data_IF_552925771569
#
_entry.id   IF_552925771569
#
_cell.length_a   1.000
_cell.length_b   1.000
_cell.length_c   1.000
_cell.angle_alpha   90.00
_cell.angle_beta   90.00
_cell.angle_gamma   90.00
#
_symmetry.space_group_name_H-M   'P 1'
#
loop_
_entity.id
_entity.type
_entity.pdbx_description
1 polymer ?
#
# COMPACT_ATOMS: atom_id res chain seq x y z
N UNK A 1 8.55 -8.55 12.75
CA UNK A 1 9.50 -8.33 11.37
C UNK A 1 10.76 -8.03 12.08
N UNK A 2 12.48 -8.26 11.59
CA UNK A 2 13.29 -8.36 11.47
C UNK A 2 13.58 -7.51 10.45
N UNK A 3 14.18 -6.15 10.69
CA UNK A 3 13.95 -5.20 9.39
C UNK A 3 15.46 -5.88 8.70
N UNK A 4 16.16 -6.67 8.02
CA UNK A 4 17.34 -6.59 7.55
C UNK A 4 18.48 -5.21 6.83
N UNK A 5 19.19 -4.37 8.00
CA UNK A 5 19.84 -3.60 7.33
C UNK A 5 20.52 -3.63 6.52
N UNK A 6 21.00 -4.99 5.95
CA UNK A 6 22.26 -5.03 5.09
C UNK A 6 21.27 -4.73 3.98
N UNK A 7 19.99 -5.09 3.27
CA UNK A 7 19.63 -4.80 1.95
C UNK A 7 19.28 -3.18 2.13
N UNK A 8 19.09 -2.78 3.31
CA UNK A 8 19.01 -1.10 3.28
C UNK A 8 20.44 -0.58 2.56
N UNK A 9 21.27 -1.09 3.39
CA UNK A 9 22.53 -0.58 2.94
C UNK A 9 23.22 -0.70 1.32
N UNK A 10 22.92 -1.81 1.15
CA UNK A 10 22.81 -2.21 -0.74
C UNK A 10 22.21 -1.27 -1.55
N UNK A 11 20.89 -0.76 -1.23
CA UNK A 11 20.32 0.18 -1.61
C UNK A 11 20.43 1.32 -1.83
N UNK A 12 20.94 1.98 -0.97
CA UNK A 12 21.86 3.09 -0.31
C UNK A 12 23.00 2.90 -0.89
N UNK A 13 23.78 1.92 -1.05
CA UNK A 13 25.00 2.27 -2.06
C UNK A 13 24.71 2.05 -3.58
N UNK A 14 23.61 1.49 -4.17
CA UNK A 14 23.48 1.49 -5.25
C UNK A 14 22.92 2.63 -5.55
N UNK A 15 22.52 3.81 -4.88
CA UNK A 15 22.18 4.51 -5.70
C UNK A 15 23.74 6.04 -4.97
N UNK A 16 24.69 5.83 -4.70
CA UNK A 16 25.57 6.26 -4.31
C UNK A 16 26.08 6.99 -3.30
N UNK A 17 25.17 6.91 -2.72
CA UNK A 17 24.71 8.06 -0.95
C UNK A 17 24.61 9.46 -1.33
N UNK A 18 23.89 9.67 -2.51
CA UNK A 18 23.36 10.91 -3.04
C UNK A 18 22.09 11.45 -2.22
N UNK A 19 22.18 12.35 -1.78
CA UNK A 19 20.92 13.31 -0.91
C UNK A 19 19.71 13.74 -2.46
N UNK A 20 20.44 13.71 -3.46
CA UNK A 20 19.53 13.54 -4.15
C UNK A 20 18.63 12.79 -4.67
N UNK A 21 18.89 11.34 -4.00
CA UNK A 21 17.92 10.13 -4.58
C UNK A 21 17.55 9.59 -3.44
N UNK A 22 17.39 10.15 -2.55
CA UNK A 22 16.14 10.03 -1.41
C UNK A 22 14.87 9.34 -1.78
N UNK A 23 14.18 9.88 -2.42
CA UNK A 23 12.73 9.21 -3.07
C UNK A 23 13.57 8.31 -3.97
N UNK A 24 13.83 8.10 -4.39
CA UNK A 24 14.47 6.71 -4.99
C UNK A 24 14.78 5.73 -3.96
N UNK A 25 15.38 5.92 -3.14
CA UNK A 25 16.39 5.16 -1.84
C UNK A 25 14.67 4.52 -1.10
N UNK A 26 13.99 5.49 -0.80
CA UNK A 26 12.81 5.06 -0.03
C UNK A 26 12.05 4.04 -0.99
N UNK A 27 11.70 4.57 -1.97
CA UNK A 27 10.86 3.83 -3.13
C UNK A 27 11.61 2.51 -3.73
N UNK A 28 12.48 2.13 -3.43
CA UNK A 28 13.47 0.86 -3.24
C UNK A 28 13.49 -0.10 -2.27
N UNK A 29 13.44 0.49 -0.79
CA UNK A 29 13.04 -0.18 0.62
C UNK A 29 11.53 -0.60 0.59
N UNK A 30 10.39 0.76 0.00
CA UNK A 30 9.34 0.28 -0.01
C UNK A 30 8.80 -0.88 -0.80
N UNK A 31 9.78 -0.90 -1.63
CA UNK A 31 9.24 -2.26 -2.22
C UNK A 31 9.96 -3.40 -1.82
N UNK A 32 10.95 -3.45 -1.15
CA UNK A 32 11.34 -4.59 -1.24
C UNK A 32 10.79 -5.06 0.61
N UNK A 33 10.30 -4.19 1.64
CA UNK A 33 10.31 -4.37 2.47
C UNK A 33 8.48 -4.11 2.69
N UNK A 34 8.00 -3.70 1.54
CA UNK A 34 6.60 -3.16 1.31
C UNK A 34 5.71 -2.01 2.35
N UNK A 35 6.89 -1.58 3.10
CA UNK A 35 6.79 0.19 4.02
C UNK A 35 7.88 0.01 4.20
N UNK A 36 7.84 1.31 4.72
CA UNK A 36 9.11 2.15 5.47
C UNK A 36 9.34 2.11 6.77
N UNK A 37 10.79 0.98 7.60
CA UNK A 37 10.32 0.69 8.88
C UNK A 37 11.50 2.00 9.19
N UNK A 38 11.04 2.15 10.67
CA UNK A 38 11.74 3.44 11.35
C UNK A 38 13.31 3.20 11.49
N UNK A 39 13.47 2.21 11.33
CA UNK A 39 15.34 1.05 11.33
C UNK A 39 15.64 1.89 10.37
N UNK A 40 14.83 1.34 9.24
CA UNK A 40 15.47 1.69 7.65
C UNK A 40 15.86 3.22 7.29
N UNK A 41 14.77 3.77 8.14
CA UNK A 41 14.73 5.16 7.84
C UNK A 41 16.02 6.32 8.31
N UNK A 42 16.36 5.69 9.96
CA UNK A 42 17.47 5.92 10.64
C UNK A 42 18.58 5.54 10.08
N UNK A 43 18.68 4.63 9.45
CA UNK A 43 20.22 4.22 8.73
C UNK A 43 20.27 5.05 7.48
N UNK A 44 19.16 5.47 6.40
CA UNK A 44 19.47 6.25 5.65
C UNK A 44 19.71 7.47 6.10
N UNK A 45 18.98 8.12 7.33
CA UNK A 45 19.57 9.45 7.77
C UNK A 45 20.89 9.21 7.65
N UNK A 46 21.17 8.80 8.59
CA UNK A 46 22.79 8.60 9.06
C UNK A 46 23.80 8.11 7.77
N UNK A 47 23.16 7.62 6.91
CA UNK A 47 23.83 7.33 5.80
C UNK A 47 24.22 8.60 4.65
N UNK A 48 23.20 9.62 4.20
CA UNK A 48 22.79 10.37 3.65
C UNK A 48 23.63 12.11 4.23
N UNK A 49 23.27 11.63 5.84
CA UNK A 49 23.88 12.75 6.35
C UNK A 49 22.86 13.64 6.26
N UNK A 50 21.67 13.42 6.40
CA UNK A 50 20.33 14.20 6.56
C UNK A 50 19.25 13.95 7.93
N UNK A 51 18.85 15.26 8.18
CA UNK A 51 17.54 14.91 9.26
C UNK A 51 16.97 14.03 9.47
N UNK A 52 16.83 13.49 9.82
CA UNK A 52 15.41 12.18 10.06
C UNK A 52 13.84 12.42 10.11
N UNK A 53 13.87 13.92 10.41
CA UNK A 53 13.17 14.54 10.07
C UNK A 53 12.47 14.73 8.68
N UNK A 54 13.17 15.69 7.62
CA UNK A 54 12.88 15.37 6.37
C UNK A 54 12.72 14.14 5.50
N UNK A 55 13.33 13.12 5.91
CA UNK A 55 13.01 11.87 5.55
C UNK A 55 11.72 11.43 5.91
N UNK A 56 11.01 12.21 7.26
CA UNK A 56 9.71 11.50 7.96
C UNK A 56 9.14 12.96 6.78
N UNK A 57 9.03 13.88 6.74
CA UNK A 57 8.08 14.97 5.78
C UNK A 57 8.58 14.01 4.20
N UNK A 58 9.13 13.49 3.47
CA UNK A 58 8.84 13.05 2.29
C UNK A 58 8.19 12.05 2.76
N UNK A 59 8.54 10.95 3.55
CA UNK A 59 7.73 9.88 3.60
C UNK A 59 6.72 9.99 4.20
N UNK A 60 6.04 10.88 4.65
CA UNK A 60 4.42 11.60 4.82
C UNK A 60 3.85 11.83 3.88
N UNK A 61 4.62 12.84 3.12
CA UNK A 61 4.01 13.50 1.97
C UNK A 61 3.89 12.69 0.41
N UNK A 62 4.11 12.02 0.60
CA UNK A 62 3.82 10.69 -0.95
C UNK A 62 2.98 9.99 -0.06
N UNK A 63 1.85 9.57 -1.03
CA UNK A 63 1.26 8.57 -0.65
C UNK A 63 1.10 7.33 -0.87
N UNK A 64 2.41 7.05 -1.91
CA UNK A 64 2.83 5.85 -2.04
C UNK A 64 4.24 5.11 -0.82
N UNK A 65 4.17 5.86 -0.18
CA UNK A 65 5.17 5.56 1.25
C UNK A 65 3.85 5.22 2.14
N UNK A 66 4.54 3.73 2.43
CA UNK A 66 3.72 3.49 3.91
C UNK A 66 4.64 3.37 5.32
N UNK A 67 4.39 3.98 6.57
CA UNK A 67 4.80 3.95 7.94
C UNK A 67 4.54 2.66 8.72
N UNK A 68 3.32 1.81 7.62
CA UNK A 68 3.11 0.73 8.64
C UNK A 68 3.05 -0.30 7.82
N UNK A 69 3.83 -1.73 8.46
CA UNK A 69 3.71 -2.60 7.95
C UNK A 69 1.91 -2.66 6.58
N UNK A 70 2.32 -3.31 5.43
CA UNK A 70 1.33 -3.33 4.24
C UNK A 70 1.22 -5.09 4.19
N UNK A 71 0.04 -5.87 3.99
CA UNK A 71 -0.28 -6.89 3.58
C UNK A 71 0.57 -7.04 2.06
N UNK A 72 0.50 -8.73 2.01
CA UNK A 72 1.26 -9.24 0.64
C UNK A 72 0.40 -8.99 -0.30
N UNK A 73 -1.36 -8.74 -0.08
CA UNK A 73 -1.87 -8.17 -1.08
C UNK A 73 -2.98 -7.39 -0.70
N UNK A 74 -2.35 -6.20 -1.95
CA UNK A 74 -3.28 -4.70 -1.46
C UNK A 74 -5.06 -4.64 -2.37
N UNK A 75 -5.91 -4.39 -1.58
CA UNK A 75 -7.31 -4.43 -2.14
C UNK A 75 -7.74 -2.67 -2.32
N UNK A 76 -7.89 -2.46 -3.57
CA UNK A 76 -8.52 -1.12 -3.45
C UNK A 76 -9.99 -1.29 -4.33
N UNK A 77 -10.93 -0.55 -3.59
CA UNK A 77 -11.89 -0.53 -3.58
C UNK A 77 -12.44 1.22 -4.17
N UNK A 78 -13.17 1.14 -5.22
CA UNK A 78 -13.11 2.30 -6.00
C UNK A 78 -14.45 2.66 -5.45
N UNK A 79 -14.82 4.70 -5.28
CA UNK A 79 -15.84 5.11 -4.71
C UNK A 79 -16.25 6.22 -5.33
N UNK A 80 -15.75 6.33 -6.39
CA UNK A 80 -15.95 7.40 -7.48
C UNK A 80 -17.73 7.18 -7.25
N UNK A 81 -18.02 8.19 -8.08
CA UNK A 81 -19.46 8.50 -8.06
C UNK A 81 -20.23 7.11 -8.65
N UNK A 82 -20.02 7.00 -9.72
CA UNK A 82 -20.39 6.05 -10.71
C UNK A 82 -20.48 4.55 -10.04
N UNK A 83 -19.20 4.19 -9.61
CA UNK A 83 -19.17 2.68 -8.42
C UNK A 83 -19.72 3.33 -6.78
N UNK A 84 -19.83 4.54 -6.66
CA UNK A 84 -20.60 4.60 -4.81
C UNK A 84 -22.70 4.48 -5.40
N UNK A 85 -22.40 4.62 -6.29
CA UNK A 85 -23.91 4.94 -7.17
C UNK A 85 -24.69 3.16 -6.76
N UNK A 86 -23.62 2.28 -7.71
CA UNK A 86 -23.84 1.26 -8.05
C UNK A 86 -23.66 0.43 -6.92
N UNK A 87 -23.00 1.06 -5.97
CA UNK A 87 -22.98 0.08 -4.46
C UNK A 87 -21.68 -0.31 -4.40
N UNK A 88 -20.60 0.51 -4.81
CA UNK A 88 -19.12 0.92 -4.10
C UNK A 88 -18.95 0.46 -2.67
N UNK A 89 -19.73 1.60 -2.14
CA UNK A 89 -19.48 1.81 -0.75
C UNK A 89 -19.99 0.61 0.36
N UNK A 90 -21.21 -0.10 -0.62
CA UNK A 90 -21.35 -1.60 0.14
C UNK A 90 -20.14 -2.52 0.33
N UNK A 91 -19.84 -2.78 -0.52
CA UNK A 91 -18.44 -3.73 -1.09
C UNK A 91 -17.80 -3.33 0.13
N UNK A 92 -16.95 -1.75 0.09
CA UNK A 92 -15.87 -1.71 0.95
C UNK A 92 -16.73 -2.53 2.25
N UNK A 93 -17.64 -1.73 2.60
CA UNK A 93 -18.02 -2.51 4.34
C UNK A 93 -18.42 -3.67 4.36
N UNK A 94 -18.68 -4.75 3.35
CA UNK A 94 -18.79 -6.42 3.22
C UNK A 94 -17.10 -6.35 3.78
N UNK A 95 -15.94 -6.13 2.65
CA UNK A 95 -14.82 -6.35 2.93
C UNK A 95 -14.38 -5.75 4.38
N UNK A 96 -14.69 -4.49 4.56
CA UNK A 96 -14.41 -4.18 6.24
C UNK A 96 -14.31 -5.09 7.18
N UNK A 97 -15.51 -5.49 7.43
CA UNK A 97 -16.05 -6.34 8.34
C UNK A 97 -15.62 -7.68 7.72
N UNK A 98 -15.40 -8.39 6.83
CA UNK A 98 -15.03 -10.06 6.48
C UNK A 98 -13.67 -9.72 6.95
N UNK A 99 -12.60 -9.31 6.64
CA UNK A 99 -11.21 -9.03 7.21
C UNK A 99 -10.87 -8.28 8.28
N UNK A 100 -12.09 -8.05 8.95
CA UNK A 100 -11.30 -7.45 9.93
C UNK A 100 -10.29 -6.24 10.16
N UNK A 101 -10.88 -5.37 8.93
CA UNK A 101 -9.83 -4.31 8.72
C UNK A 101 -10.33 -2.82 8.15
N UNK A 102 -10.23 -2.18 8.72
CA UNK A 102 -10.76 -0.69 8.27
C UNK A 102 -10.00 -0.06 6.91
N UNK A 103 -10.44 0.28 5.72
CA UNK A 103 -10.09 1.30 5.04
C UNK A 103 -8.57 2.27 5.17
N UNK A 104 -7.95 1.84 4.58
CA UNK A 104 -6.54 2.23 5.22
C UNK A 104 -5.67 1.07 6.42
N UNK A 105 -6.07 0.29 6.55
CA UNK A 105 -5.71 -0.69 7.30
C UNK A 105 -4.98 -2.02 6.91
N UNK A 106 -4.69 -2.88 7.52
CA UNK A 106 -3.91 -4.19 7.16
C UNK A 106 -4.18 -4.98 8.30
N UNK A 107 -4.50 -6.06 7.66
CA UNK A 107 -4.92 -7.15 8.31
C UNK A 107 -3.88 -7.91 9.52
N UNK A 108 -4.68 -8.47 10.44
CA UNK A 108 -3.81 -9.00 11.53
C UNK A 108 -2.28 -9.86 10.93
N UNK A 109 -2.89 -10.85 10.27
CA UNK A 109 -2.05 -11.92 9.67
C UNK A 109 -1.07 -11.30 8.51
N UNK A 110 -1.23 -9.92 8.29
CA UNK A 110 -0.75 -9.20 6.84
C UNK A 110 -0.47 -9.62 5.73
N UNK A 111 -1.95 -10.65 5.62
CA UNK A 111 -2.56 -10.76 4.12
C UNK A 111 -3.27 -9.80 3.59
N UNK A 112 -3.80 -9.53 3.80
CA UNK A 112 -4.58 -7.54 3.41
C UNK A 112 -4.39 -6.05 3.52
N UNK A 113 -4.06 -5.61 2.83
CA UNK A 113 -4.69 -4.20 3.23
C UNK A 113 -5.49 -3.61 2.50
N UNK A 114 -6.58 -2.69 3.38
CA UNK A 114 -7.68 -2.32 2.28
C UNK A 114 -7.47 -0.99 2.37
N UNK A 115 -7.87 -0.26 0.99
CA UNK A 115 -7.78 0.73 0.32
C UNK A 115 -9.07 1.06 -0.50
N UNK A 116 -9.82 2.53 0.05
CA UNK A 116 -10.37 3.18 -1.01
C UNK A 116 -9.71 4.30 -1.89
N UNK A 117 -10.46 4.08 -2.63
CA UNK A 117 -9.82 4.81 -4.03
C UNK A 117 -11.04 5.93 -4.73
N UNK A 118 -10.62 7.39 -4.99
CA UNK A 118 -11.46 7.99 -5.49
C UNK A 118 -11.92 7.53 -7.01
N UNK A 119 -11.10 7.10 -7.82
CA UNK A 119 -11.86 6.87 -9.21
C UNK A 119 -10.26 5.64 -9.86
N UNK A 120 -10.66 4.13 -10.33
CA UNK A 120 -10.22 3.36 -11.06
C UNK A 120 -9.96 3.71 -12.13
N UNK A 121 -10.56 5.05 -13.18
CA UNK A 121 -11.00 4.94 -14.25
C UNK A 121 -11.80 4.19 -15.28
N UNK A 122 -12.57 3.21 -14.84
CA UNK A 122 -13.29 1.94 -15.55
C UNK A 122 -14.83 2.06 -15.46
N UNK A 123 -15.51 3.29 -15.01
CA UNK A 123 -16.84 3.57 -15.06
C UNK A 123 -17.90 2.75 -15.27
N UNK A 124 -17.33 1.90 -16.60
CA UNK A 124 -18.53 1.26 -17.35
C UNK A 124 -18.54 -0.48 -16.15
N UNK A 125 -17.37 -0.75 -16.27
CA UNK A 125 -17.46 -1.64 -15.15
C UNK A 125 -17.92 -1.58 -13.61
N UNK A 126 -18.28 -0.50 -13.30
CA UNK A 126 -18.44 -0.39 -11.63
C UNK A 126 -19.49 -1.26 -11.02
N UNK A 127 -19.83 -1.34 -9.97
CA UNK A 127 -18.65 -1.09 -9.33
C UNK A 127 -17.64 -1.85 -9.06
N UNK A 128 -16.08 -1.64 -8.91
CA UNK A 128 -15.06 -1.99 -9.39
C UNK A 128 -14.13 -2.08 -7.41
N UNK A 129 -13.18 -3.37 -8.06
CA UNK A 129 -12.25 -3.16 -7.19
C UNK A 129 -10.75 -4.12 -7.75
N UNK A 130 -9.83 -3.69 -7.14
CA UNK A 130 -8.47 -4.18 -7.30
C UNK A 130 -7.59 -4.77 -6.51
N UNK A 131 -7.40 -5.82 -6.79
CA UNK A 131 -6.34 -7.02 -5.91
C UNK A 131 -4.86 -6.72 -6.49
N UNK A 132 -4.22 -5.89 -5.94
CA UNK A 132 -2.58 -6.14 -6.42
C UNK A 132 -2.87 -4.82 -8.13
N UNK A 133 -2.85 -5.44 -9.05
CA UNK A 133 -2.73 -5.19 -10.04
C UNK A 133 -3.98 -6.09 -11.04
N UNK A 134 -4.91 -6.62 -10.26
CA UNK A 134 -5.81 -7.56 -11.14
C UNK A 134 -7.02 -6.58 -11.01
N UNK A 135 -7.86 -6.39 -12.01
CA UNK A 135 -8.91 -5.36 -11.87
C UNK A 135 -10.27 -6.26 -12.27
N UNK A 136 -11.17 -6.25 -11.04
CA UNK A 136 -12.45 -6.92 -11.08
C UNK A 136 -13.87 -6.03 -11.31
N UNK A 137 -14.65 -5.97 -11.62
CA UNK A 137 -15.76 -5.03 -12.24
C UNK A 137 -16.91 -5.88 -12.33
N UNK A 138 -17.99 -5.03 -11.92
CA UNK A 138 -19.18 -5.98 -11.75
C UNK A 138 -19.27 -6.70 -10.31
N UNK A 139 -18.74 -6.37 -9.98
CA UNK A 139 -18.78 -6.79 -8.38
C UNK A 139 -19.96 -6.81 -7.81
N UNK A 140 -19.91 -7.81 -6.86
CA UNK A 140 -21.38 -7.93 -5.75
C UNK A 140 -20.60 -9.05 -4.68
N UNK A 141 -21.18 -8.89 -3.50
CA UNK A 141 -21.15 -10.16 -1.76
C UNK A 141 -20.55 -10.96 -2.43
N UNK A 142 -21.02 -12.09 -3.52
CA UNK A 142 -21.34 -13.13 -3.72
C UNK A 142 -19.99 -13.72 -4.22
N UNK A 143 -19.58 -12.53 -5.42
CA UNK A 143 -18.25 -12.76 -5.92
C UNK A 143 -17.02 -12.51 -5.36
N UNK A 144 -16.56 -11.74 -4.06
CA UNK A 144 -15.86 -11.26 -3.50
C UNK A 144 -15.44 -12.49 -2.58
N UNK A 145 -16.16 -13.83 -2.25
CA UNK A 145 -15.66 -14.87 -1.53
C UNK A 145 -15.16 -15.60 -2.57
N UNK A 146 -15.28 -15.88 -3.53
CA UNK A 146 -14.66 -16.11 -4.43
C UNK A 146 -13.49 -15.91 -4.91
N UNK A 147 -13.23 -14.56 -4.88
CA UNK A 147 -12.29 -13.76 -5.45
C UNK A 147 -11.20 -13.89 -4.49
N UNK A 148 -11.34 -13.44 -3.12
CA UNK A 148 -10.45 -13.53 -1.74
C UNK A 148 -9.49 -15.09 -1.77
N UNK A 149 -10.20 -16.13 -2.16
CA UNK A 149 -9.66 -17.53 -1.94
C UNK A 149 -8.74 -17.95 -2.71
N UNK A 150 -8.52 -16.81 -3.76
CA UNK A 150 -7.42 -17.05 -4.92
C UNK A 150 -6.26 -16.66 -3.97
N UNK A 151 -5.93 -15.56 -3.23
CA UNK A 151 -4.89 -14.67 -2.65
C UNK A 151 -4.90 -15.67 -1.16
N UNK A 152 -6.05 -16.58 -0.59
CA UNK A 152 -5.51 -16.68 1.02
C UNK A 152 -4.60 -18.32 0.39
#
# INVERSE_FOLDING_TARGET
MQVDLGVVCEIIESHGYQRSSLIGILQDIQARMNYLPRKALLQVAKSLEIPVTTIYEVATFYKAFSLEPKGRHTIQVCLGTACHVRGGARILSYLENRLDAKSGGTTRDLAFTLESVNCLGACALGPMMVIDKKYYGKINTNKIESILKKYQ
#
